data_IF_021830326385
#
_entry.id   IF_021830326385
#
_cell.length_a   1.000
_cell.length_b   1.000
_cell.length_c   1.000
_cell.angle_alpha   90.00
_cell.angle_beta   90.00
_cell.angle_gamma   90.00
#
_symmetry.space_group_name_H-M   'P 1'
#
loop_
_entity.id
_entity.type
_entity.pdbx_description
1 polymer ?
#
# COMPACT_ATOMS: atom_id res chain seq x y z
N UNK A 1 -1.42 33.24 17.95
CA UNK A 1 -2.26 32.45 17.16
C UNK A 1 -2.65 33.18 15.41
N UNK A 2 -3.22 33.75 15.05
CA UNK A 2 -3.58 34.81 14.04
C UNK A 2 -2.74 35.16 13.28
N UNK A 3 -1.14 35.58 13.43
CA UNK A 3 -0.61 36.19 12.56
C UNK A 3 0.36 34.67 12.01
N UNK A 4 0.42 33.56 12.39
CA UNK A 4 0.77 32.39 11.93
C UNK A 4 -0.15 31.92 10.82
N UNK A 5 -1.38 32.15 10.96
CA UNK A 5 -2.27 31.17 10.48
C UNK A 5 -2.63 32.12 9.06
N UNK A 6 -2.19 33.88 9.14
CA UNK A 6 -2.36 34.72 7.62
C UNK A 6 -1.04 34.63 7.55
N UNK A 7 -0.11 34.10 7.93
CA UNK A 7 1.25 33.56 7.54
C UNK A 7 1.47 32.66 6.35
N UNK A 8 0.49 31.49 6.91
CA UNK A 8 0.56 30.14 6.27
C UNK A 8 -0.60 30.48 5.22
N UNK A 9 -1.87 30.81 5.10
CA UNK A 9 -2.34 30.82 4.07
C UNK A 9 -1.74 31.91 3.25
N UNK A 10 -0.90 32.67 3.37
CA UNK A 10 -0.26 34.34 2.43
C UNK A 10 1.01 32.48 1.53
N UNK A 11 1.36 32.38 2.25
CA UNK A 11 2.82 31.48 2.06
C UNK A 11 1.87 30.36 1.10
N UNK A 12 0.92 29.74 0.81
CA UNK A 12 -0.18 28.16 0.53
C UNK A 12 -0.65 29.12 -1.13
N UNK A 13 -1.00 30.60 -0.93
CA UNK A 13 -1.94 30.97 -1.57
C UNK A 13 -0.33 31.93 -3.29
N UNK A 14 0.67 32.28 -2.31
CA UNK A 14 1.66 32.71 -3.34
C UNK A 14 2.25 31.45 -3.95
N UNK A 15 2.53 30.09 -3.12
CA UNK A 15 2.90 28.42 -3.39
C UNK A 15 2.12 28.51 -4.87
N UNK A 16 0.71 28.12 -4.68
CA UNK A 16 -0.31 28.39 -5.85
C UNK A 16 -0.04 28.85 -6.82
N UNK A 17 -0.03 30.30 -6.93
CA UNK A 17 0.10 31.18 -8.23
C UNK A 17 1.37 31.67 -8.21
N UNK A 18 2.49 31.18 -8.44
CA UNK A 18 3.78 32.07 -8.51
C UNK A 18 4.18 31.80 -9.91
N UNK A 19 3.61 30.91 -10.84
CA UNK A 19 4.41 30.84 -11.76
C UNK A 19 3.11 32.19 -12.39
N UNK A 20 2.10 32.30 -11.96
CA UNK A 20 1.19 33.82 -12.60
C UNK A 20 1.93 34.89 -11.82
N UNK A 21 2.11 35.03 -10.63
CA UNK A 21 3.07 36.09 -9.83
C UNK A 21 4.69 36.25 -10.92
N UNK A 22 5.11 35.13 -11.16
CA UNK A 22 6.62 35.47 -11.63
C UNK A 22 6.38 35.97 -13.24
N UNK A 23 5.33 35.80 -14.33
CA UNK A 23 4.76 36.10 -15.08
C UNK A 23 4.57 37.42 -15.54
N UNK A 24 3.94 37.78 -14.40
CA UNK A 24 3.30 38.85 -14.27
C UNK A 24 4.59 39.72 -14.16
N UNK A 25 5.56 39.97 -13.23
CA UNK A 25 6.47 40.35 -12.82
C UNK A 25 7.49 40.49 -13.72
N UNK A 26 7.54 39.72 -14.70
CA UNK A 26 8.06 39.80 -15.80
C UNK A 26 7.97 40.41 -16.59
N UNK A 27 6.36 40.48 -16.69
CA UNK A 27 5.97 41.41 -18.07
C UNK A 27 6.21 42.75 -17.23
N UNK A 28 5.73 43.43 -16.13
CA UNK A 28 6.12 44.62 -15.30
C UNK A 28 7.29 45.33 -16.13
N UNK A 29 8.96 44.65 -17.10
CA UNK A 29 9.95 44.80 -16.71
C UNK A 29 9.74 45.83 -18.23
N UNK A 30 8.82 44.46 -19.18
CA UNK A 30 8.32 45.68 -20.53
C UNK A 30 6.98 46.91 -20.17
N UNK A 31 6.56 46.94 -19.32
CA UNK A 31 5.79 47.99 -19.01
C UNK A 31 3.91 47.31 -18.97
N UNK A 32 3.63 48.06 -18.84
CA UNK A 32 1.95 47.47 -18.59
C UNK A 32 1.08 46.62 -19.08
N UNK A 33 1.42 46.94 -20.75
CA UNK A 33 1.17 46.08 -21.58
C UNK A 33 1.00 44.77 -21.25
N UNK A 34 2.78 44.44 -21.48
CA UNK A 34 3.25 43.07 -20.94
C UNK A 34 2.92 42.59 -19.82
N UNK A 35 3.06 43.25 -18.80
CA UNK A 35 2.39 42.68 -17.32
C UNK A 35 1.38 41.80 -17.64
N UNK A 36 0.20 42.89 -18.24
CA UNK A 36 -1.35 41.81 -18.70
C UNK A 36 -0.84 41.23 -19.83
N UNK A 37 -0.52 40.38 -20.18
CA UNK A 37 -0.03 39.50 -21.27
C UNK A 37 0.49 38.19 -20.43
N UNK A 38 1.53 38.94 -19.53
CA UNK A 38 1.89 37.97 -18.63
C UNK A 38 0.97 37.25 -17.65
N UNK A 39 0.44 37.94 -16.83
CA UNK A 39 -0.95 37.68 -15.99
C UNK A 39 -1.70 36.85 -17.14
N UNK A 40 -2.15 37.43 -17.84
CA UNK A 40 -2.88 36.50 -18.85
C UNK A 40 -2.44 35.14 -19.10
N UNK A 41 -1.15 34.54 -19.39
CA UNK A 41 0.02 34.07 -19.75
C UNK A 41 -0.13 32.51 -18.25
N UNK A 42 0.16 33.33 -17.28
CA UNK A 42 0.66 33.19 -15.95
C UNK A 42 -0.76 32.38 -15.86
N UNK A 43 -2.20 33.11 -15.85
CA UNK A 43 -3.25 32.45 -15.38
C UNK A 43 -3.89 30.74 -16.48
N UNK A 44 -3.84 30.90 -16.98
CA UNK A 44 -3.63 29.70 -18.64
C UNK A 44 -2.65 28.93 -18.04
N UNK A 45 -1.47 29.01 -17.88
CA UNK A 45 -0.23 27.83 -17.43
C UNK A 45 -0.34 27.23 -16.12
N UNK A 46 -0.88 28.18 -15.23
CA UNK A 46 -0.70 27.46 -14.00
C UNK A 46 -1.57 25.91 -13.54
N UNK A 47 -2.79 26.24 -14.07
CA UNK A 47 -3.10 25.28 -14.36
C UNK A 47 -2.51 24.03 -14.51
N UNK A 48 -2.25 23.88 -16.03
CA UNK A 48 -1.42 23.06 -16.48
C UNK A 48 -0.05 22.67 -15.85
N UNK A 49 0.48 23.43 -15.89
CA UNK A 49 2.00 23.41 -14.81
C UNK A 49 1.18 22.35 -13.32
N UNK A 50 0.75 22.75 -12.66
CA UNK A 50 0.43 22.23 -11.38
C UNK A 50 -0.22 20.81 -11.72
N UNK A 51 -0.81 20.85 -12.86
CA UNK A 51 -1.65 19.18 -12.98
C UNK A 51 -0.36 18.67 -12.98
N UNK A 52 0.40 18.61 -14.56
CA UNK A 52 1.75 18.23 -14.57
C UNK A 52 2.69 17.63 -13.31
N UNK A 53 2.95 18.63 -12.60
CA UNK A 53 3.90 18.31 -11.64
C UNK A 53 2.91 17.63 -10.57
N UNK A 54 1.59 17.71 -10.40
CA UNK A 54 0.98 16.45 -9.62
C UNK A 54 1.11 14.93 -9.74
N UNK A 55 1.12 15.07 -11.44
CA UNK A 55 1.30 14.07 -11.96
C UNK A 55 2.56 13.34 -11.81
N UNK A 56 3.32 13.97 -12.20
CA UNK A 56 4.63 13.72 -11.57
C UNK A 56 4.78 13.47 -10.71
N UNK A 57 4.32 13.31 -9.92
CA UNK A 57 4.63 13.53 -8.41
C UNK A 57 3.73 12.34 -7.97
N UNK A 58 2.81 11.91 -8.34
CA UNK A 58 2.20 10.83 -7.99
C UNK A 58 2.47 9.46 -8.61
N UNK A 59 2.98 9.28 -10.00
CA UNK A 59 3.82 8.91 -10.68
C UNK A 59 5.22 8.13 -9.92
N UNK A 60 5.86 9.30 -9.25
CA UNK A 60 6.97 8.81 -8.81
C UNK A 60 6.66 8.03 -7.22
N UNK A 61 6.04 8.85 -6.94
CA UNK A 61 5.01 7.82 -5.61
C UNK A 61 4.79 6.32 -5.83
N UNK A 62 3.99 5.97 -7.03
CA UNK A 62 3.67 4.76 -7.63
C UNK A 62 4.55 4.08 -7.79
N UNK A 63 5.67 4.26 -8.35
CA UNK A 63 7.16 3.55 -8.64
C UNK A 63 8.10 3.23 -7.33
N UNK A 64 7.82 4.06 -6.51
CA UNK A 64 9.13 4.11 -5.45
C UNK A 64 8.80 4.26 -4.03
N UNK A 65 7.22 4.34 -4.06
CA UNK A 65 7.03 4.88 -2.88
C UNK A 65 7.48 5.82 -1.97
N UNK A 66 7.28 6.94 -2.32
CA UNK A 66 8.28 8.16 -1.96
C UNK A 66 7.48 8.48 -0.55
N UNK A 67 8.95 8.35 0.58
CA UNK A 67 8.25 9.09 1.78
C UNK A 67 7.89 9.91 2.16
N UNK A 68 7.97 11.24 1.23
CA UNK A 68 8.00 12.89 0.94
C UNK A 68 6.80 12.88 0.15
N UNK A 69 6.04 12.26 -0.27
CA UNK A 69 4.44 12.35 -1.39
C UNK A 69 3.16 12.48 0.16
N UNK A 70 2.95 13.87 0.20
CA UNK A 70 1.94 14.88 0.59
C UNK A 70 0.66 14.85 -0.25
N UNK A 71 1.28 14.52 -1.12
CA UNK A 71 -0.68 15.50 -2.47
C UNK A 71 -1.17 14.19 -2.35
N UNK A 72 -1.69 13.74 -1.39
CA UNK A 72 -2.94 12.78 -1.41
C UNK A 72 -3.74 13.28 -0.91
N UNK A 73 -5.04 13.10 -2.11
CA UNK A 73 -6.19 13.67 -1.56
C UNK A 73 -6.85 13.16 -0.06
N UNK A 74 -6.30 12.01 -0.17
CA UNK A 74 -6.94 11.35 1.46
C UNK A 74 -5.69 10.15 1.87
N UNK A 75 -5.00 9.87 3.07
CA UNK A 75 -3.46 9.03 3.00
C UNK A 75 -4.18 7.99 2.95
N UNK A 76 -3.83 7.28 1.82
CA UNK A 76 -3.30 6.09 1.21
C UNK A 76 -4.20 5.92 -0.02
N UNK A 77 -4.65 6.61 -0.16
CA UNK A 77 -5.62 6.33 -1.44
C UNK A 77 -4.60 6.39 -2.99
N UNK A 78 -3.58 6.78 -3.16
CA UNK A 78 -2.43 6.79 -4.26
C UNK A 78 -1.94 5.35 -4.01
N UNK A 79 -1.76 4.75 -2.91
CA UNK A 79 -0.96 3.25 -2.80
C UNK A 79 -2.18 2.27 -2.85
N UNK A 80 -3.38 2.56 -2.74
CA UNK A 80 -4.59 1.52 -2.57
C UNK A 80 -4.55 1.89 -4.15
N UNK A 81 -4.95 2.93 -4.97
CA UNK A 81 -5.52 2.02 -6.39
C UNK A 81 -4.01 1.92 -6.96
N UNK A 82 -3.02 2.14 -6.57
CA UNK A 82 -1.46 1.55 -7.35
C UNK A 82 -1.70 -0.22 -6.81
N UNK A 83 -1.99 -0.07 -5.71
CA UNK A 83 -2.05 -1.71 -5.48
C UNK A 83 -2.97 -2.72 -5.79
N UNK A 84 -4.23 -1.50 -6.35
CA UNK A 84 -5.47 -2.44 -6.88
C UNK A 84 -5.18 -3.13 -8.07
N UNK A 85 -4.92 -2.02 -9.08
CA UNK A 85 -4.01 -2.28 -10.27
C UNK A 85 -2.63 -3.35 -10.46
N UNK A 86 -2.13 -3.07 -9.90
CA UNK A 86 -0.84 -4.22 -9.84
C UNK A 86 -1.40 -5.37 -9.51
N UNK A 87 -2.19 -5.43 -8.74
CA UNK A 87 -3.09 -7.08 -8.18
C UNK A 87 -4.40 -7.20 -9.59
N UNK A 88 -5.22 -6.61 -10.00
CA UNK A 88 -6.55 -7.02 -10.52
C UNK A 88 -5.92 -7.05 -11.92
N UNK A 89 -4.76 -6.54 -12.65
CA UNK A 89 -4.83 -6.17 -14.20
C UNK A 89 -3.49 -6.79 -15.08
N UNK A 90 -3.03 -8.11 -13.82
CA UNK A 90 -1.59 -8.94 -14.10
C UNK A 90 -2.05 -10.24 -15.42
N UNK A 91 -3.49 -10.57 -15.77
CA UNK A 91 -3.86 -11.03 -16.49
C UNK A 91 -5.05 -10.70 -17.18
N UNK A 92 -4.94 -9.83 -18.22
CA UNK A 92 -6.72 -9.34 -18.47
C UNK A 92 -7.69 -9.89 -19.07
N UNK A 93 -8.02 -10.54 -17.84
CA UNK A 93 -9.88 -11.22 -18.03
C UNK A 93 -11.08 -10.58 -18.04
N UNK A 94 -11.35 -8.98 -18.84
CA UNK A 94 -12.30 -7.95 -18.97
C UNK A 94 -11.73 -7.15 -19.47
N UNK A 95 -13.17 -6.28 -19.77
CA UNK A 95 -12.86 -4.97 -20.17
C UNK A 95 -11.50 -3.83 -19.34
N UNK A 96 -10.42 -3.14 -19.66
CA UNK A 96 -10.21 -2.38 -18.82
C UNK A 96 -10.91 -1.62 -18.03
N UNK A 97 -11.73 -0.47 -19.05
CA UNK A 97 -12.41 0.19 -18.46
C UNK A 97 -13.55 -0.09 -17.18
N UNK A 98 -14.07 -1.06 -17.47
CA UNK A 98 -15.09 -2.31 -16.16
C UNK A 98 -13.99 -2.47 -14.95
N UNK A 99 -13.06 -2.50 -15.02
CA UNK A 99 -12.07 -2.99 -14.07
C UNK A 99 -11.71 -1.53 -13.59
N UNK A 100 -10.89 -0.82 -13.94
CA UNK A 100 -11.35 0.89 -13.34
C UNK A 100 -12.02 1.36 -12.59
N UNK A 101 -13.34 1.40 -13.03
CA UNK A 101 -14.54 1.87 -12.71
C UNK A 101 -14.85 0.78 -11.51
N UNK A 102 -14.76 -0.58 -11.68
CA UNK A 102 -14.94 -1.57 -9.71
C UNK A 102 -14.32 -0.94 -8.77
N UNK A 103 -12.27 -0.32 -9.52
CA UNK A 103 -11.61 -0.65 -8.49
C UNK A 103 -11.72 1.38 -8.18
N UNK A 104 -12.08 2.29 -8.84
CA UNK A 104 -12.64 3.74 -8.30
C UNK A 104 -13.43 3.82 -7.30
N UNK A 105 -15.31 2.94 -7.75
CA UNK A 105 -16.25 2.81 -6.93
C UNK A 105 -15.70 2.15 -5.23
N UNK A 106 -15.09 1.23 -5.61
CA UNK A 106 -14.73 0.35 -4.12
C UNK A 106 -13.22 1.54 -3.74
N UNK A 107 -12.52 2.49 -4.23
CA UNK A 107 -11.78 3.51 -3.42
C UNK A 107 -12.84 4.81 -2.84
N UNK A 108 -13.69 5.10 -3.77
CA UNK A 108 -14.60 6.34 -3.62
C UNK A 108 -15.50 5.38 -2.13
N UNK A 109 -15.75 4.24 -1.56
CA UNK A 109 -16.74 3.40 -0.90
C UNK A 109 -15.66 3.41 0.64
N UNK A 110 -14.49 3.15 -0.01
CA UNK A 110 -13.30 2.96 1.42
C UNK A 110 -12.58 4.03 1.90
N UNK A 111 -12.70 4.95 1.14
CA UNK A 111 -12.15 6.34 1.38
C UNK A 111 -13.25 7.34 2.10
N UNK A 112 -14.18 7.34 1.90
CA UNK A 112 -15.32 7.43 2.56
C UNK A 112 -15.74 9.28 1.49
N UNK A 113 -15.01 9.09 0.06
CA UNK A 113 -15.43 10.08 -0.64
C UNK A 113 -16.75 10.58 -1.27
N UNK A 114 -16.85 11.68 -1.54
CA UNK A 114 -18.18 12.20 -2.56
C UNK A 114 -17.70 11.69 -4.39
N UNK A 115 -18.97 11.22 -5.30
CA UNK A 115 -18.77 10.94 -6.03
C UNK A 115 -18.17 12.45 -7.22
N UNK A 116 -18.05 13.36 -6.64
CA UNK A 116 -16.78 14.59 -7.15
C UNK A 116 -15.75 14.17 -7.49
N UNK A 117 -15.24 13.16 -6.63
CA UNK A 117 -13.91 13.11 -6.25
C UNK A 117 -13.23 12.27 -7.73
N UNK A 118 -14.38 10.92 -7.95
CA UNK A 118 -14.25 9.92 -9.04
C UNK A 118 -12.78 10.50 -10.31
N UNK A 119 -13.33 11.97 -10.62
CA UNK A 119 -11.90 12.04 -12.05
C UNK A 119 -10.71 11.46 -11.40
N UNK A 120 -10.65 12.34 -10.05
CA UNK A 120 -8.93 12.51 -9.44
C UNK A 120 -8.45 11.05 -8.93
N UNK A 121 -9.86 10.11 -8.34
CA UNK A 121 -9.11 8.85 -8.20
C UNK A 121 -9.35 7.69 -9.26
N UNK A 122 -9.55 8.38 -10.90
CA UNK A 122 -9.66 7.87 -12.02
C UNK A 122 -8.14 7.98 -12.59
N UNK A 123 -8.01 9.42 -12.09
CA UNK A 123 -6.11 9.67 -12.77
C UNK A 123 -5.10 9.10 -11.74
N UNK A 124 -5.57 8.35 -10.72
CA UNK A 124 -4.62 7.61 -9.85
C UNK A 124 -4.55 5.85 -10.79
N UNK A 125 -5.83 5.58 -10.98
CA UNK A 125 -5.79 4.61 -11.25
C UNK A 125 -5.09 4.96 -12.69
N UNK A 126 -5.09 5.37 -13.55
CA UNK A 126 -4.81 5.88 -15.12
C UNK A 126 -3.35 5.48 -14.74
N UNK A 127 -2.59 6.68 -14.01
CA UNK A 127 -1.23 6.66 -14.08
C UNK A 127 -0.80 5.38 -13.20
N UNK A 128 -0.83 4.28 -12.60
CA UNK A 128 -0.90 3.25 -11.81
C UNK A 128 -0.76 2.67 -13.46
N UNK A 129 -1.83 2.06 -14.17
CA UNK A 129 -2.15 1.73 -15.09
C UNK A 129 -1.01 2.01 -16.21
N UNK A 130 -0.61 3.18 -16.32
CA UNK A 130 0.02 3.28 -17.27
C UNK A 130 1.63 3.32 -17.21
N UNK A 131 1.67 2.95 -15.74
CA UNK A 131 3.17 2.57 -15.16
C UNK A 131 3.01 0.87 -14.47
N UNK A 132 2.22 0.05 -15.02
CA UNK A 132 1.89 -1.51 -14.40
C UNK A 132 3.24 -1.92 -14.22
N UNK A 133 3.78 -2.03 -14.86
CA UNK A 133 5.24 -3.05 -15.05
C UNK A 133 6.41 -2.47 -13.72
N UNK A 134 6.07 -0.98 -13.48
CA UNK A 134 7.10 -0.56 -12.78
C UNK A 134 6.54 -0.25 -11.43
N UNK A 135 5.44 -0.76 -10.84
CA UNK A 135 4.44 -0.83 -9.48
C UNK A 135 5.62 -1.57 -8.67
N UNK A 136 5.78 -1.40 -7.10
CA UNK A 136 6.34 -2.67 -6.53
C UNK A 136 4.88 -2.48 -5.63
N UNK A 137 4.95 -3.82 -5.40
CA UNK A 137 3.57 -3.90 -4.15
C UNK A 137 3.66 -3.93 -3.09
N UNK A 138 4.82 -4.51 -2.70
CA UNK A 138 5.69 -4.35 -1.26
C UNK A 138 5.92 -3.45 -0.71
N UNK A 139 6.34 -2.00 -1.39
CA UNK A 139 6.59 -0.89 -0.92
C UNK A 139 5.21 -0.35 -0.99
N UNK A 140 4.32 0.25 -1.99
CA UNK A 140 2.93 0.25 -2.05
C UNK A 140 2.19 -0.17 -1.08
N UNK A 141 2.25 -1.25 -0.54
CA UNK A 141 1.40 -1.64 0.78
C UNK A 141 2.14 -1.83 2.26
N UNK A 142 3.60 -1.75 2.16
CA UNK A 142 3.94 -0.96 3.53
C UNK A 142 3.90 0.74 3.61
N UNK A 143 3.45 0.98 2.37
CA UNK A 143 3.31 3.07 2.03
C UNK A 143 1.61 2.72 2.69
N UNK A 144 0.90 2.13 2.26
CA UNK A 144 -1.39 1.93 2.29
C UNK A 144 -0.96 1.72 3.80
N UNK A 145 0.14 0.70 4.42
CA UNK A 145 -0.39 0.25 5.95
C UNK A 145 0.29 1.28 6.89
N UNK A 146 1.48 2.25 6.16
CA UNK A 146 1.65 3.42 7.33
C UNK A 146 0.66 4.64 7.02
N UNK A 147 -0.56 5.09 6.47
CA UNK A 147 -1.49 5.89 6.34
C UNK A 147 -2.78 5.80 6.71
N UNK A 148 -2.89 4.00 7.11
CA UNK A 148 -4.28 3.69 7.43
C UNK A 148 -4.21 4.05 8.80
N UNK A 149 -5.51 4.15 9.48
CA UNK A 149 -5.58 4.84 10.47
C UNK A 149 -5.68 3.78 11.85
N UNK A 150 -6.04 2.42 11.54
CA UNK A 150 -6.03 1.72 12.46
C UNK A 150 -6.32 0.18 11.69
N UNK A 151 -6.35 -1.00 12.47
CA UNK A 151 -6.36 -2.30 11.93
C UNK A 151 -7.46 -2.90 10.98
N UNK A 152 -8.65 -1.86 11.72
CA UNK A 152 -9.82 -2.34 10.98
C UNK A 152 -10.26 -1.53 9.75
N UNK A 153 -9.28 -0.48 9.32
CA UNK A 153 -9.29 0.03 7.85
C UNK A 153 -8.32 -0.62 7.33
N UNK A 154 -7.12 -1.46 7.66
CA UNK A 154 -6.90 -2.03 7.05
C UNK A 154 -6.93 -3.94 6.96
N UNK A 155 -7.87 -4.43 7.58
CA UNK A 155 -8.78 -5.34 7.63
C UNK A 155 -9.45 -5.03 6.24
N UNK A 156 -10.28 -4.40 6.20
CA UNK A 156 -10.80 -3.50 5.13
C UNK A 156 -10.50 -3.53 3.79
N UNK A 157 -9.62 -2.61 3.84
CA UNK A 157 -8.85 -2.38 2.54
C UNK A 157 -8.42 -3.81 1.75
N UNK A 158 -7.62 -4.62 2.89
CA UNK A 158 -7.43 -5.98 2.26
C UNK A 158 -8.44 -6.77 1.79
N UNK A 159 -9.96 -7.00 2.09
CA UNK A 159 -10.90 -7.38 1.93
C UNK A 159 -11.04 -7.07 0.46
N UNK A 160 -11.53 -5.93 0.49
CA UNK A 160 -11.61 -5.16 -1.10
C UNK A 160 -10.45 -5.36 -1.93
N UNK A 161 -9.35 -5.13 -1.62
CA UNK A 161 -8.25 -5.47 -2.93
C UNK A 161 -8.95 -7.28 -3.05
N UNK A 162 -9.09 -8.32 -2.31
CA UNK A 162 -9.22 -9.78 -2.21
C UNK A 162 -10.38 -9.81 -3.41
N UNK A 163 -11.71 -9.27 -2.89
CA UNK A 163 -12.75 -9.14 -3.74
C UNK A 163 -12.33 -8.76 -5.40
N UNK A 164 -11.50 -7.42 -5.24
CA UNK A 164 -11.18 -7.02 -6.72
C UNK A 164 -10.56 -7.81 -7.63
N UNK A 165 -9.79 -8.88 -6.76
CA UNK A 165 -8.44 -9.96 -7.36
C UNK A 165 -9.47 -11.35 -7.58
N UNK A 166 -10.22 -11.34 -6.82
CA UNK A 166 -10.99 -13.12 -7.23
C UNK A 166 -11.73 -12.91 -8.29
N UNK A 167 -12.62 -11.28 -8.41
CA UNK A 167 -13.33 -11.40 -9.75
C UNK A 167 -12.41 -11.35 -11.12
N UNK A 168 -11.51 -10.43 -10.95
CA UNK A 168 -10.84 -9.70 -12.09
C UNK A 168 -9.17 -10.70 -12.20
N UNK A 169 -8.72 -10.97 -11.46
CA UNK A 169 -7.44 -12.15 -11.42
C UNK A 169 -7.03 -13.39 -10.71
N UNK A 170 -8.50 -14.14 -10.99
CA UNK A 170 -8.34 -15.20 -9.30
C UNK A 170 -6.91 -16.13 -9.53
N UNK A 171 -5.96 -16.17 -11.11
CA UNK A 171 -5.05 -16.79 -10.62
C UNK A 171 -3.44 -16.21 -10.14
N UNK A 172 -3.87 -14.43 -9.73
CA UNK A 172 -2.83 -13.51 -8.82
C UNK A 172 -3.36 -13.94 -7.16
N UNK A 173 -4.37 -14.38 -7.10
CA UNK A 173 -4.35 -14.25 -5.72
C UNK A 173 -3.41 -14.71 -4.70
N UNK A 174 -2.33 -15.52 -4.98
CA UNK A 174 -0.88 -15.32 -4.10
C UNK A 174 -0.58 -14.24 -4.56
N UNK A 175 -0.37 -13.37 -5.37
CA UNK A 175 0.39 -11.90 -4.82
C UNK A 175 0.03 -10.94 -4.16
N UNK A 176 -1.50 -11.08 -3.94
CA UNK A 176 -2.23 -10.52 -2.90
C UNK A 176 -2.22 -11.16 -1.91
N UNK A 177 -1.98 -12.53 -1.21
CA UNK A 177 -1.62 -12.90 -0.44
C UNK A 177 -0.32 -12.69 0.50
N UNK A 178 0.44 -12.72 -0.47
CA UNK A 178 1.87 -12.14 -0.18
C UNK A 178 1.79 -10.73 0.56
N UNK A 179 0.95 -9.91 -0.04
CA UNK A 179 0.82 -8.38 0.05
C UNK A 179 0.04 -8.52 1.53
N UNK A 180 -0.84 -9.58 1.59
CA UNK A 180 -1.89 -9.41 2.94
C UNK A 180 -1.16 -9.52 4.01
N UNK A 181 0.12 -10.16 3.99
CA UNK A 181 0.85 -10.66 5.22
C UNK A 181 1.67 -9.42 5.65
N UNK A 182 1.47 -8.41 5.19
CA UNK A 182 2.24 -6.45 5.04
C UNK A 182 0.78 -6.02 5.92
N UNK A 183 0.06 -5.89 4.59
CA UNK A 183 -1.23 -5.28 5.18
C UNK A 183 -1.91 -5.50 6.29
N UNK A 184 -2.10 -6.67 6.63
CA UNK A 184 -2.93 -7.06 7.82
C UNK A 184 -2.62 -8.42 8.40
N UNK A 185 -1.25 -8.02 9.23
CA UNK A 185 -0.33 -9.53 9.77
C UNK A 185 -1.40 -10.40 10.65
N UNK A 186 -2.61 -10.06 10.67
CA UNK A 186 -3.58 -10.90 11.54
C UNK A 186 -4.80 -11.08 10.68
N UNK A 187 -4.36 -11.02 9.57
CA UNK A 187 -6.28 -11.30 8.91
C UNK A 187 -5.99 -12.98 8.45
N UNK A 188 -5.07 -13.60 8.48
CA UNK A 188 -5.25 -15.18 8.68
C UNK A 188 -5.42 -15.56 9.94
N UNK A 189 -7.18 -15.49 9.97
CA UNK A 189 -7.68 -16.53 11.04
C UNK A 189 -8.43 -17.53 9.93
N UNK A 190 -7.77 -18.55 9.55
CA UNK A 190 -8.67 -19.39 8.61
C UNK A 190 -7.71 -19.55 7.09
N UNK A 191 -6.12 -19.73 7.65
CA UNK A 191 -5.43 -21.09 6.64
C UNK A 191 -5.09 -22.26 8.05
N UNK A 192 -5.86 -23.03 7.58
CA UNK A 192 -5.88 -24.27 8.05
C UNK A 192 -4.53 -24.73 7.73
N UNK A 193 -3.45 -24.48 6.88
CA UNK A 193 -1.93 -25.03 7.12
C UNK A 193 -1.00 -23.76 7.40
N UNK A 194 -1.47 -22.95 8.76
CA UNK A 194 -0.94 -21.97 9.50
C UNK A 194 0.34 -22.54 10.09
N UNK A 195 -0.41 -23.65 10.75
CA UNK A 195 0.59 -24.51 11.98
C UNK A 195 1.81 -25.57 11.12
N UNK A 196 1.33 -25.55 9.88
CA UNK A 196 2.39 -26.42 9.44
C UNK A 196 3.71 -25.69 8.56
N UNK A 197 3.01 -24.24 7.97
CA UNK A 197 4.16 -23.52 7.75
C UNK A 197 4.88 -22.83 8.49
N UNK A 198 4.18 -22.77 10.27
CA UNK A 198 5.06 -22.35 11.19
C UNK A 198 6.42 -23.35 11.32
N UNK A 199 6.03 -24.37 11.50
CA UNK A 199 7.51 -25.59 11.69
C UNK A 199 7.66 -25.93 10.47
N UNK A 200 7.40 -24.96 9.02
CA UNK A 200 8.29 -25.15 7.66
C UNK A 200 8.13 -27.22 7.61
N UNK A 201 6.92 -27.55 7.74
CA UNK A 201 7.09 -28.90 6.77
C UNK A 201 5.78 -28.41 6.32
N UNK A 202 5.56 -29.75 5.27
CA UNK A 202 4.42 -29.83 4.17
C UNK A 202 2.88 -30.12 5.13
N UNK A 203 1.75 -29.94 4.97
CA UNK A 203 0.68 -30.61 5.53
C UNK A 203 0.81 -31.96 4.83
N UNK A 204 1.23 -32.72 4.02
CA UNK A 204 1.60 -33.86 4.09
C UNK A 204 2.70 -34.35 4.50
N UNK A 205 3.52 -34.03 5.45
CA UNK A 205 4.63 -34.70 6.59
C UNK A 205 3.95 -35.91 7.44
N UNK A 206 5.07 -36.89 7.29
CA UNK A 206 4.82 -37.89 8.61
C UNK A 206 5.40 -37.01 9.86
N UNK A 207 4.40 -37.74 10.97
CA UNK A 207 4.41 -37.95 12.59
C UNK A 207 6.19 -37.68 12.61
N UNK A 208 7.13 -38.53 12.01
CA UNK A 208 7.98 -38.58 12.21
C UNK A 208 8.96 -37.48 11.71
N UNK A 209 8.79 -36.76 10.75
CA UNK A 209 9.10 -35.54 9.90
C UNK A 209 8.84 -34.48 11.07
N UNK A 210 7.67 -34.38 10.98
CA UNK A 210 7.43 -33.35 11.92
C UNK A 210 8.00 -33.26 13.16
N UNK A 211 8.48 -34.55 13.66
CA UNK A 211 9.02 -34.75 15.10
C UNK A 211 10.78 -34.00 15.14
N UNK A 212 11.03 -34.47 14.20
CA UNK A 212 12.20 -34.42 13.33
C UNK A 212 12.45 -32.84 13.23
N UNK A 213 11.67 -31.98 12.66
CA UNK A 213 11.95 -30.77 12.22
C UNK A 213 11.39 -29.83 13.82
N UNK A 214 10.73 -30.18 14.39
CA UNK A 214 10.79 -29.71 15.81
C UNK A 214 11.76 -29.89 17.01
N UNK A 215 12.55 -31.07 16.51
CA UNK A 215 13.71 -31.36 17.58
C UNK A 215 14.90 -30.27 16.80
N UNK A 216 14.86 -29.84 16.02
CA UNK A 216 15.81 -29.08 14.58
C UNK A 216 15.60 -27.54 15.70
N UNK A 217 14.69 -27.41 15.17
CA UNK A 217 13.67 -25.97 15.39
C UNK A 217 14.28 -25.16 17.42
N UNK A 218 13.90 -26.21 18.00
CA UNK A 218 14.12 -26.72 19.62
C UNK A 218 15.53 -25.94 20.36
N UNK A 219 16.73 -26.94 19.28
CA UNK A 219 18.13 -26.70 19.33
C UNK A 219 18.70 -25.77 18.90
N UNK A 220 17.77 -24.50 18.21
CA UNK A 220 17.95 -23.56 17.21
C UNK A 220 17.59 -22.05 18.19
N UNK A 221 16.58 -22.34 19.23
CA UNK A 221 16.04 -21.90 20.07
C UNK A 221 16.44 -21.87 21.52
N UNK A 222 17.50 -22.41 21.58
CA UNK A 222 17.96 -23.16 23.22
C UNK A 222 18.65 -21.88 23.50
N UNK A 223 18.22 -21.46 25.00
CA UNK A 223 18.91 -20.25 25.48
C UNK A 223 20.62 -20.53 25.36
N UNK A 224 21.67 -21.36 25.21
CA UNK A 224 22.61 -21.23 24.95
C UNK A 224 23.04 -21.18 23.51
N UNK A 225 22.36 -21.26 22.80
CA UNK A 225 22.49 -21.19 21.45
C UNK A 225 21.75 -19.18 20.95
N UNK A 226 21.43 -18.70 22.17
CA UNK A 226 20.33 -17.63 21.82
C UNK A 226 21.72 -16.44 22.68
N UNK A 227 22.82 -16.74 23.61
CA UNK A 227 23.35 -16.16 24.25
C UNK A 227 24.26 -15.50 23.74
N UNK A 228 24.65 -15.00 22.48
CA UNK A 228 25.12 -14.01 21.98
C UNK A 228 24.17 -12.65 21.44
N UNK A 229 23.04 -13.08 21.88
CA UNK A 229 22.01 -12.03 21.24
C UNK A 229 21.45 -11.16 22.07
N UNK A 230 21.35 -9.71 22.05
CA UNK A 230 20.99 -8.51 22.87
C UNK A 230 19.42 -9.04 23.46
N UNK A 231 19.07 -8.47 24.09
CA UNK A 231 17.71 -8.87 25.20
C UNK A 231 16.62 -8.66 23.97
N UNK A 232 16.59 -7.67 23.14
CA UNK A 232 15.35 -7.42 22.14
C UNK A 232 15.28 -8.49 21.21
N UNK A 233 16.48 -9.22 20.80
CA UNK A 233 16.53 -10.57 20.01
C UNK A 233 16.07 -11.78 20.35
N UNK A 234 16.62 -11.80 22.06
CA UNK A 234 16.17 -12.80 22.70
C UNK A 234 14.76 -13.00 23.11
N UNK A 235 13.65 -11.46 23.48
CA UNK A 235 13.01 -11.48 23.55
C UNK A 235 11.74 -11.75 22.05
N UNK A 236 12.22 -11.25 21.06
CA UNK A 236 11.57 -12.01 19.91
C UNK A 236 11.93 -13.50 19.45
N UNK A 237 13.20 -13.89 19.95
CA UNK A 237 13.58 -15.34 19.70
C UNK A 237 12.26 -16.52 20.63
N UNK A 238 12.14 -15.88 22.04
CA UNK A 238 11.19 -16.25 22.60
C UNK A 238 10.06 -16.60 22.16
N UNK A 239 9.45 -15.20 22.18
CA UNK A 239 7.87 -15.05 21.19
C UNK A 239 7.98 -15.76 19.90
N UNK A 240 9.06 -16.19 19.06
CA UNK A 240 9.06 -17.02 18.58
C UNK A 240 8.66 -18.70 19.02
N UNK A 241 9.49 -19.12 19.44
CA UNK A 241 9.50 -20.40 20.26
C UNK A 241 8.09 -20.64 20.38
N UNK A 242 7.74 -19.45 21.60
CA UNK A 242 6.38 -20.13 21.84
C UNK A 242 5.27 -20.09 20.70
N UNK A 243 5.33 -19.68 19.76
CA UNK A 243 4.76 -19.80 18.18
C UNK A 243 5.29 -20.99 17.36
N UNK A 244 6.65 -21.48 17.55
CA UNK A 244 6.77 -22.84 17.01
C UNK A 244 6.39 -23.81 18.02
N UNK A 245 5.98 -24.10 19.49
CA UNK A 245 5.85 -24.86 20.32
C UNK A 245 4.41 -25.29 20.38
N UNK A 246 3.36 -23.63 19.83
CA UNK A 246 1.63 -24.11 19.45
C UNK A 246 1.57 -24.59 18.24
N UNK A 247 2.03 -24.51 17.38
CA UNK A 247 2.17 -24.56 15.76
C UNK A 247 2.55 -26.48 15.68
N UNK A 248 3.51 -26.98 16.41
CA UNK A 248 3.71 -28.32 16.80
C UNK A 248 2.30 -29.15 17.37
N UNK A 249 2.18 -28.58 18.50
CA UNK A 249 0.56 -29.31 19.03
C UNK A 249 -0.41 -29.35 18.28
N UNK A 250 -0.87 -28.57 17.70
CA UNK A 250 -1.71 -28.10 16.70
C UNK A 250 -1.41 -28.83 15.52
N UNK A 251 -0.19 -29.44 14.58
CA UNK A 251 0.21 -30.34 13.93
C UNK A 251 -0.21 -31.68 14.13
N UNK A 252 0.31 -31.83 15.13
CA UNK A 252 0.63 -33.07 15.94
C UNK A 252 -0.42 -33.92 15.97
N UNK A 253 -1.74 -33.26 17.01
CA UNK A 253 -2.73 -33.02 17.37
C UNK A 253 -3.79 -33.96 15.69
N UNK A 254 -3.80 -33.11 14.37
CA UNK A 254 -4.37 -33.40 14.16
C UNK A 254 -3.37 -34.71 13.18
N UNK A 255 -2.84 -34.66 12.90
CA UNK A 255 -1.69 -36.12 12.07
C UNK A 255 -2.03 -37.15 13.23
N UNK A 256 -2.40 -37.24 14.47
CA UNK A 256 -2.71 -38.96 15.21
C UNK A 256 -4.47 -38.53 15.03
N UNK A 257 -5.30 -37.34 14.98
CA UNK A 257 -6.49 -37.61 15.04
C UNK A 257 -7.26 -38.61 13.34
N UNK A 258 -6.80 -38.40 12.19
CA UNK A 258 -6.35 -38.74 11.14
C UNK A 258 -6.04 -40.66 11.26
N UNK A 259 -5.42 -40.98 11.50
CA UNK A 259 -4.62 -42.41 11.89
C UNK A 259 -5.19 -42.92 12.99
N UNK A 260 -6.82 -42.81 13.84
CA UNK A 260 -7.46 -43.21 14.37
C UNK A 260 -8.46 -43.52 13.81
#
# INVERSE_FOLDING_TARGET
MRLRQVRDQLYSWIRQHYIMLGLFLIGLCGGLFTAGIGLLLGILLEPLVQQFLYEKAVTRYLIMADPHFTAEIRPGITAFCGLAVYCAFSEQKGDPEIIQKDIVQHALDLFYFSPSDGPQVELLCRLALEHQQQLNGDLLAESLLARLKDIAAATKTAQVLKELVIRYAPKELWRLESLLQILAPGMERGNENAPWQILGVSPEASVQEIKKTFRRLALQFHPDSLASLNEAQRKKAEESFIRIRQAYREVLSQRLGDES
#
